data_IF_624961692446
#
_entry.id   IF_624961692446
#
_cell.length_a   1.000
_cell.length_b   1.000
_cell.length_c   1.000
_cell.angle_alpha   90.00
_cell.angle_beta   90.00
_cell.angle_gamma   90.00
#
_symmetry.space_group_name_H-M   'P 1'
#
loop_
_entity.id
_entity.type
_entity.pdbx_description
1 polymer ?
#
# COMPACT_ATOMS: atom_id res chain seq x y z
N UNK A 1 11.16 -14.05 -11.76
CA UNK A 1 10.04 -13.09 -10.81
C UNK A 1 11.42 -12.43 -9.96
N UNK A 2 10.84 -11.25 -9.84
CA UNK A 2 12.40 -10.57 -9.31
C UNK A 2 12.11 -10.93 -8.12
N UNK A 3 13.46 -11.45 -7.14
CA UNK A 3 13.88 -11.44 -5.44
C UNK A 3 12.49 -11.17 -4.51
N UNK A 4 12.38 -9.17 -5.20
CA UNK A 4 12.00 -8.55 -4.03
C UNK A 4 10.62 -8.61 -4.42
N UNK A 5 9.72 -9.13 -5.44
CA UNK A 5 8.58 -9.21 -6.15
C UNK A 5 7.75 -10.53 -5.49
N UNK A 6 8.88 -11.56 -5.07
CA UNK A 6 8.68 -12.86 -4.57
C UNK A 6 8.36 -12.47 -3.00
N UNK A 7 9.17 -12.06 -2.44
CA UNK A 7 9.01 -11.41 -1.10
C UNK A 7 7.87 -10.89 -1.03
N UNK A 8 7.36 -9.51 -1.38
CA UNK A 8 6.22 -8.82 -1.54
C UNK A 8 5.17 -9.71 -1.20
N UNK A 9 4.79 -11.12 -2.58
CA UNK A 9 4.14 -11.73 -2.84
C UNK A 9 3.96 -12.55 -1.44
N UNK A 10 4.96 -13.19 -0.75
CA UNK A 10 5.07 -13.88 0.42
C UNK A 10 4.34 -13.15 1.93
N UNK A 11 4.93 -11.82 1.86
CA UNK A 11 4.40 -10.93 2.97
C UNK A 11 2.94 -11.14 3.03
N UNK A 12 2.12 -10.50 1.55
CA UNK A 12 0.65 -10.40 1.60
C UNK A 12 0.19 -11.39 1.98
N UNK A 13 0.55 -13.06 1.65
CA UNK A 13 -0.31 -14.09 1.63
C UNK A 13 -0.44 -14.55 3.59
N UNK A 14 0.53 -13.73 3.75
CA UNK A 14 0.85 -14.19 5.21
C UNK A 14 -0.04 -13.06 5.81
N UNK A 15 0.41 -12.24 5.63
CA UNK A 15 -1.00 -10.56 6.07
C UNK A 15 -2.37 -11.22 5.90
N UNK A 16 -2.48 -11.57 4.81
CA UNK A 16 -3.89 -12.81 4.39
C UNK A 16 -4.22 -13.82 5.65
N UNK A 17 -3.09 -14.59 5.54
CA UNK A 17 -3.50 -15.49 6.64
C UNK A 17 -3.51 -15.12 8.04
N UNK A 18 -3.01 -14.54 8.25
CA UNK A 18 -2.89 -13.52 10.20
C UNK A 18 -4.39 -13.04 9.85
N UNK A 19 -5.40 -12.54 8.62
CA UNK A 19 -6.22 -11.83 8.82
C UNK A 19 -7.25 -12.42 8.97
N UNK A 20 -7.23 -13.54 8.75
CA UNK A 20 -8.28 -14.61 8.79
C UNK A 20 -8.06 -15.44 9.56
N UNK A 21 -7.17 -15.81 10.39
CA UNK A 21 -6.79 -16.06 11.41
C UNK A 21 -7.40 -15.29 12.41
N UNK A 22 -7.50 -13.86 12.55
CA UNK A 22 -8.28 -12.86 13.31
C UNK A 22 -9.65 -12.75 13.03
N UNK A 23 -10.23 -12.88 12.35
CA UNK A 23 -11.65 -12.80 11.81
C UNK A 23 -12.27 -14.39 12.64
N UNK A 24 -11.49 -15.50 12.21
CA UNK A 24 -11.68 -16.82 12.78
C UNK A 24 -11.52 -16.57 14.59
N UNK A 25 -10.85 -15.72 15.39
CA UNK A 25 -10.83 -15.53 16.63
C UNK A 25 -9.86 -16.78 16.98
N UNK A 26 -9.03 -17.52 15.94
CA UNK A 26 -8.33 -18.52 16.11
C UNK A 26 -6.29 -17.64 16.32
N UNK A 27 -6.28 -16.93 16.09
CA UNK A 27 -5.31 -16.36 16.22
C UNK A 27 -4.50 -15.71 17.65
N UNK A 28 -3.72 -16.57 18.23
CA UNK A 28 -2.81 -16.56 19.16
C UNK A 28 -2.68 -15.58 20.18
N UNK A 29 -2.74 -14.90 21.30
CA UNK A 29 -1.85 -14.05 21.62
C UNK A 29 -0.75 -13.88 21.63
N UNK A 30 -0.41 -12.51 21.18
CA UNK A 30 0.92 -11.90 21.13
C UNK A 30 1.28 -11.82 20.07
N UNK A 31 0.23 -11.98 18.82
CA UNK A 31 0.59 -11.56 17.49
C UNK A 31 0.23 -10.10 17.18
N UNK A 32 0.92 -9.34 17.08
CA UNK A 32 0.43 -7.84 17.16
C UNK A 32 1.95 -6.82 16.22
N UNK A 33 1.64 -6.11 15.73
CA UNK A 33 2.47 -5.13 15.32
C UNK A 33 2.10 -3.69 14.54
N UNK A 34 2.94 -3.20 14.63
CA UNK A 34 2.01 -1.16 13.79
C UNK A 34 3.12 -1.69 11.96
N UNK A 35 3.75 -1.99 12.23
CA UNK A 35 4.19 -2.22 10.87
C UNK A 35 4.01 -4.02 9.80
N UNK A 36 4.11 -3.80 8.87
CA UNK A 36 3.80 -5.08 8.21
C UNK A 36 4.97 -6.25 8.31
N UNK A 37 6.02 -5.78 8.73
CA UNK A 37 7.32 -6.30 9.08
C UNK A 37 7.43 -7.23 10.81
N UNK A 38 6.54 -5.73 11.67
CA UNK A 38 6.78 -6.02 13.27
C UNK A 38 5.71 -6.86 13.45
N UNK A 39 4.59 -6.94 12.65
CA UNK A 39 3.20 -8.21 12.35
C UNK A 39 3.90 -9.65 11.97
N UNK A 40 4.72 -9.32 10.98
CA UNK A 40 4.92 -10.76 10.24
C UNK A 40 6.07 -11.51 11.56
N UNK A 41 7.02 -10.59 11.96
CA UNK A 41 8.05 -11.09 12.86
C UNK A 41 7.40 -12.07 13.85
N UNK A 42 6.00 -11.49 14.91
CA UNK A 42 5.48 -11.35 15.90
C UNK A 42 4.61 -12.56 15.63
N UNK A 43 3.97 -13.29 14.46
CA UNK A 43 3.65 -14.15 13.96
C UNK A 43 4.37 -15.09 14.10
N UNK A 44 5.64 -15.04 13.09
CA UNK A 44 7.05 -16.23 13.15
C UNK A 44 7.70 -16.50 14.45
N UNK A 45 7.43 -15.43 15.65
CA UNK A 45 8.02 -16.06 16.59
C UNK A 45 6.84 -16.81 17.33
N UNK A 46 5.42 -16.39 17.16
CA UNK A 46 3.97 -17.29 18.06
C UNK A 46 4.00 -18.17 17.73
N UNK A 47 4.48 -18.88 15.83
CA UNK A 47 4.13 -19.68 15.60
C UNK A 47 5.62 -20.53 14.72
N UNK A 48 6.50 -20.46 15.02
CA UNK A 48 7.82 -21.13 14.95
C UNK A 48 7.92 -21.33 13.32
N UNK A 49 7.81 -19.92 13.06
CA UNK A 49 8.42 -19.67 11.07
C UNK A 49 7.20 -20.57 10.76
N UNK A 50 5.74 -21.24 10.58
CA UNK A 50 5.04 -21.77 10.53
C UNK A 50 5.14 -21.26 8.68
N UNK A 51 4.45 -22.35 8.05
CA UNK A 51 4.55 -21.94 6.18
C UNK A 51 2.69 -22.80 6.04
N UNK A 52 1.76 -21.41 6.06
CA UNK A 52 0.43 -22.50 5.92
C UNK A 52 0.30 -23.25 4.56
N UNK A 53 -0.44 -23.93 4.70
CA UNK A 53 -0.79 -24.94 3.01
C UNK A 53 -1.18 -24.57 1.99
N UNK A 54 -1.95 -23.49 2.32
CA UNK A 54 -2.54 -22.69 1.27
C UNK A 54 -1.70 -22.35 0.16
N UNK A 55 -0.29 -22.06 0.75
CA UNK A 55 0.25 -20.86 -0.15
C UNK A 55 1.11 -21.61 -1.10
N UNK A 56 0.65 -20.95 -2.49
CA UNK A 56 2.05 -21.72 -3.68
C UNK A 56 3.04 -22.31 -3.60
N UNK A 57 3.34 -23.31 -4.27
CA UNK A 57 4.63 -24.01 -3.85
C UNK A 57 5.94 -22.98 -4.30
N UNK A 58 5.72 -21.99 -5.00
CA UNK A 58 6.53 -21.20 -5.75
C UNK A 58 6.83 -19.73 -4.37
N UNK A 59 5.98 -19.66 -3.76
CA UNK A 59 6.09 -19.00 -2.54
C UNK A 59 6.85 -19.13 -1.75
N UNK A 60 6.50 -20.50 -1.10
CA UNK A 60 6.73 -21.49 0.37
C UNK A 60 8.13 -21.19 0.87
N UNK A 61 8.45 -20.71 2.17
CA UNK A 61 9.74 -20.49 2.49
C UNK A 61 10.03 -21.61 3.24
N UNK A 62 11.04 -21.67 3.84
CA UNK A 62 11.85 -22.94 4.67
C UNK A 62 12.58 -22.67 5.34
N UNK A 63 13.21 -22.75 6.66
CA UNK A 63 14.62 -22.65 7.54
C UNK A 63 15.57 -22.19 6.58
N UNK A 64 15.75 -22.75 5.10
CA UNK A 64 17.17 -22.12 4.58
C UNK A 64 16.29 -21.07 3.49
N UNK A 65 15.18 -20.59 3.31
CA UNK A 65 14.56 -19.47 2.35
C UNK A 65 13.83 -19.00 3.42
N UNK A 66 13.89 -18.16 4.47
CA UNK A 66 13.53 -17.27 5.13
C UNK A 66 12.23 -16.28 4.98
N UNK A 67 11.07 -16.38 5.31
CA UNK A 67 10.36 -15.34 4.63
C UNK A 67 10.51 -13.90 4.68
N UNK A 68 11.83 -13.60 5.61
CA UNK A 68 11.49 -12.21 6.49
C UNK A 68 13.61 -11.99 5.65
N UNK A 69 13.80 -11.40 5.02
CA UNK A 69 15.23 -11.36 5.00
C UNK A 69 16.14 -10.03 5.97
N UNK A 70 16.22 -9.81 7.08
CA UNK A 70 17.31 -9.26 8.04
C UNK A 70 16.66 -7.80 7.90
N UNK A 71 15.88 -7.19 7.36
CA UNK A 71 15.62 -5.83 7.35
C UNK A 71 15.10 -5.58 9.21
N UNK A 72 15.61 -5.24 10.39
CA UNK A 72 15.38 -4.83 11.62
C UNK A 72 14.25 -3.73 11.46
N UNK A 73 13.27 -4.06 12.40
CA UNK A 73 12.40 -2.63 12.64
C UNK A 73 13.05 -2.17 13.45
N UNK A 74 12.32 -0.46 13.24
CA UNK A 74 12.48 0.10 14.51
C UNK A 74 11.26 0.51 15.06
N UNK A 75 11.47 -0.37 16.20
CA UNK A 75 10.48 -0.15 17.31
C UNK A 75 9.79 1.20 17.89
N UNK A 76 9.93 1.66 17.88
CA UNK A 76 9.82 3.35 17.51
C UNK A 76 8.95 4.15 16.31
N UNK A 77 9.26 3.27 16.09
CA UNK A 77 8.42 3.63 14.06
C UNK A 77 7.23 3.31 14.49
N UNK A 78 6.19 5.15 14.64
CA UNK A 78 4.66 5.23 14.58
C UNK A 78 4.60 6.23 13.69
N UNK A 79 3.57 6.06 13.06
CA UNK A 79 2.80 6.32 11.65
C UNK A 79 2.46 8.10 12.18
N UNK A 80 2.81 8.27 12.06
CA UNK A 80 2.49 10.07 11.95
C UNK A 80 1.33 10.35 10.91
N UNK A 81 0.56 11.06 11.49
CA UNK A 81 -0.08 12.19 10.40
C UNK A 81 0.53 12.76 9.77
N UNK A 82 0.60 13.06 8.62
CA UNK A 82 0.81 14.68 7.91
C UNK A 82 -0.53 15.65 8.43
N UNK A 83 0.36 16.33 8.91
CA UNK A 83 0.03 17.71 9.47
C UNK A 83 0.73 18.40 8.41
N UNK A 84 -0.60 19.03 7.83
CA UNK A 84 -0.58 20.23 6.79
C UNK A 84 0.09 21.61 7.91
N UNK A 85 1.07 21.61 8.47
CA UNK A 85 1.51 22.57 9.11
C UNK A 85 2.94 23.49 7.99
N UNK A 86 2.61 24.55 7.85
CA UNK A 86 3.72 25.87 7.59
C UNK A 86 4.96 25.19 7.95
N UNK A 87 6.21 25.47 6.80
CA UNK A 87 7.77 25.55 6.79
C UNK A 87 7.77 25.90 8.31
N UNK A 88 8.30 26.07 9.68
CA UNK A 88 8.91 26.42 10.82
C UNK A 88 9.86 25.35 10.24
N UNK A 89 11.19 26.47 9.28
CA UNK A 89 11.88 25.94 9.35
C UNK A 89 13.33 25.28 10.52
N UNK A 90 13.76 24.01 10.86
CA UNK A 90 14.25 23.74 11.99
C UNK A 90 15.62 24.15 11.44
N UNK A 91 16.47 24.85 12.42
CA UNK A 91 17.65 25.65 12.09
C UNK A 91 18.78 23.76 12.23
N UNK A 92 19.50 23.81 11.42
CA UNK A 92 20.40 22.75 11.26
C UNK A 92 21.34 22.53 12.92
N UNK A 93 21.31 21.29 13.37
CA UNK A 93 22.17 21.11 14.83
C UNK A 93 22.66 20.19 14.62
N UNK A 94 23.96 20.90 14.04
CA UNK A 94 25.09 19.54 14.13
C UNK A 94 25.22 18.50 15.04
N UNK A 95 25.43 17.04 15.08
CA UNK A 95 25.50 16.15 15.85
C UNK A 95 26.88 16.81 17.14
N UNK A 96 27.29 16.35 18.06
CA UNK A 96 27.82 16.91 19.18
C UNK A 96 27.29 15.83 20.43
N UNK A 97 28.22 14.80 20.33
CA UNK A 97 28.46 13.58 21.38
C UNK A 97 28.58 14.63 22.89
N UNK A 98 27.86 14.58 23.84
CA UNK A 98 28.63 14.09 25.31
C UNK A 98 28.06 13.89 26.54
N UNK A 99 27.71 12.78 26.98
CA UNK A 99 27.45 12.64 28.25
C UNK A 99 26.58 13.34 29.67
N UNK A 100 26.01 12.94 30.08
CA UNK A 100 25.55 12.03 31.66
C UNK A 100 24.37 12.82 32.26
N UNK A 101 23.78 12.18 32.91
CA UNK A 101 23.36 12.42 34.39
C UNK A 101 22.04 12.70 34.56
N UNK A 102 21.52 11.90 35.25
CA UNK A 102 20.22 11.89 36.32
C UNK A 102 18.38 12.12 35.88
N UNK A 103 18.22 11.36 36.39
CA UNK A 103 16.13 11.26 37.45
C UNK A 103 14.89 11.41 36.32
N UNK A 104 14.12 10.26 37.37
CA UNK A 104 12.68 10.31 37.55
C UNK A 104 11.81 9.76 36.56
N UNK A 105 11.77 8.79 36.56
CA UNK A 105 9.76 8.40 37.25
C UNK A 105 8.80 8.60 36.14
N UNK A 106 8.52 7.67 36.47
CA UNK A 106 6.65 7.93 36.28
C UNK A 106 5.51 7.13 35.00
N UNK A 107 4.73 6.07 35.06
CA UNK A 107 4.08 5.45 34.54
C UNK A 107 3.65 5.43 33.42
N UNK A 108 2.87 3.91 32.99
CA UNK A 108 2.67 2.83 32.16
C UNK A 108 1.47 3.01 32.07
N UNK A 109 0.82 4.25 30.89
CA UNK A 109 -0.44 3.63 30.45
C UNK A 109 -0.73 3.43 28.81
N UNK A 110 -0.51 2.36 28.89
CA UNK A 110 -1.05 1.40 27.60
C UNK A 110 -2.28 1.60 27.47
N UNK A 111 -3.22 2.39 26.74
CA UNK A 111 -4.35 2.82 25.78
C UNK A 111 -4.39 2.38 24.53
N UNK A 112 -4.61 1.29 24.33
CA UNK A 112 -4.55 0.98 22.89
C UNK A 112 -6.20 0.98 22.51
N UNK A 113 -6.24 2.26 21.84
CA UNK A 113 -7.08 2.53 21.53
C UNK A 113 -7.54 2.17 19.89
N UNK A 114 -8.14 1.36 19.58
CA UNK A 114 -8.76 0.92 18.12
C UNK A 114 -10.02 1.75 17.91
N UNK A 115 -9.44 2.74 17.24
CA UNK A 115 -10.28 3.76 16.53
C UNK A 115 -10.98 3.38 15.22
N UNK A 116 -11.68 3.00 14.96
CA UNK A 116 -12.58 2.95 14.15
C UNK A 116 -12.77 4.34 13.74
N UNK A 117 -12.52 5.23 12.68
CA UNK A 117 -12.42 6.64 12.24
C UNK A 117 -14.40 6.74 11.44
N UNK A 118 -14.65 7.32 12.20
CA UNK A 118 -15.55 7.91 11.82
C UNK A 118 -15.79 9.22 11.18
N UNK A 119 -15.74 9.05 9.70
CA UNK A 119 -15.93 10.58 8.44
C UNK A 119 -15.03 11.21 8.46
N UNK A 120 -13.91 11.01 8.07
CA UNK A 120 -12.47 11.76 7.45
C UNK A 120 -13.39 12.70 6.05
N UNK A 121 -13.58 13.79 5.80
CA UNK A 121 -14.09 14.47 4.64
C UNK A 121 -12.65 14.76 3.84
N UNK A 122 -12.34 14.14 2.33
CA UNK A 122 -11.25 14.51 2.02
C UNK A 122 -10.98 15.74 1.51
N UNK A 123 -9.39 15.89 1.78
CA UNK A 123 -8.85 17.15 1.53
C UNK A 123 -8.73 18.08 0.27
N UNK A 124 -9.76 19.15 -0.10
CA UNK A 124 -9.18 19.60 -1.37
C UNK A 124 -7.72 20.44 -1.66
N UNK A 125 -7.56 19.05 -2.42
CA UNK A 125 -6.13 19.35 -3.32
C UNK A 125 -5.85 20.84 -4.51
N UNK A 126 -5.58 21.78 -3.70
CA UNK A 126 -4.85 22.59 -4.97
C UNK A 126 -4.50 22.18 -5.89
N UNK A 127 -4.85 22.35 -6.96
CA UNK A 127 -4.43 21.79 -8.49
C UNK A 127 -3.26 22.89 -8.64
N UNK A 128 -1.99 22.08 -8.90
CA UNK A 128 -0.96 22.67 -9.42
C UNK A 128 -0.70 22.36 -10.89
N UNK A 129 -1.08 23.63 -11.77
CA UNK A 129 -0.66 23.85 -13.17
C UNK A 129 0.17 23.21 -14.06
N UNK A 130 0.56 22.30 -14.31
CA UNK A 130 2.23 22.00 -15.14
C UNK A 130 1.49 22.09 -16.99
N UNK A 131 2.03 22.85 -17.20
CA UNK A 131 2.09 22.84 -18.76
C UNK A 131 2.27 20.85 -19.38
N UNK A 132 1.23 20.71 -20.22
CA UNK A 132 1.11 19.06 -20.48
C UNK A 132 2.11 19.19 -21.45
N UNK A 133 2.99 18.16 -21.46
CA UNK A 133 3.60 17.50 -22.53
C UNK A 133 3.10 16.95 -23.31
N UNK A 134 2.42 16.73 -24.36
CA UNK A 134 1.61 15.76 -25.36
C UNK A 134 2.48 14.34 -25.58
N UNK A 135 3.50 14.40 -25.14
CA UNK A 135 4.47 12.99 -25.18
C UNK A 135 4.25 12.21 -24.07
N UNK A 136 3.66 12.88 -22.82
CA UNK A 136 3.09 12.33 -21.94
C UNK A 136 2.41 11.20 -21.95
N UNK A 137 2.87 9.74 -22.43
CA UNK A 137 1.94 8.15 -21.85
C UNK A 137 0.44 8.51 -21.26
N UNK A 138 -0.53 8.44 -22.24
CA UNK A 138 -1.78 8.28 -21.89
C UNK A 138 -1.82 9.11 -20.01
N UNK A 139 -2.08 10.53 -19.73
CA UNK A 139 -2.38 11.37 -18.36
C UNK A 139 -3.64 10.29 -18.08
N UNK A 140 -4.09 9.22 -17.44
CA UNK A 140 -5.20 8.98 -16.89
C UNK A 140 -6.30 10.15 -16.46
N UNK A 141 -7.63 9.76 -16.60
CA UNK A 141 -8.61 10.33 -16.65
C UNK A 141 -8.93 11.11 -15.02
N UNK A 142 -9.06 12.48 -15.33
CA UNK A 142 -8.75 13.14 -13.31
C UNK A 142 -10.01 12.75 -12.65
N UNK A 143 -10.09 11.94 -11.73
CA UNK A 143 -11.52 11.97 -10.90
C UNK A 143 -12.06 13.22 -10.24
N UNK A 144 -13.61 12.87 -10.78
CA UNK A 144 -14.49 14.09 -10.50
C UNK A 144 -15.30 13.51 -9.26
N UNK A 145 -15.25 13.59 -7.91
CA UNK A 145 -15.66 13.89 -6.49
C UNK A 145 -17.32 13.69 -6.60
N UNK A 146 -18.02 14.84 -7.58
CA UNK A 146 -19.40 14.95 -7.97
C UNK A 146 -20.15 13.56 -8.63
N UNK A 147 -19.06 13.54 -9.22
CA UNK A 147 -19.72 12.35 -9.90
C UNK A 147 -19.43 10.71 -9.96
N UNK A 148 -18.78 10.93 -8.90
CA UNK A 148 -18.31 9.64 -7.99
C UNK A 148 -17.29 9.02 -9.36
N UNK A 149 -16.43 9.56 -10.01
CA UNK A 149 -16.24 9.35 -11.36
C UNK A 149 -15.42 7.82 -11.30
N UNK A 150 -14.74 7.54 -10.16
CA UNK A 150 -13.34 6.62 -10.11
C UNK A 150 -13.29 5.54 -11.14
N UNK A 151 -14.82 4.33 -10.78
CA UNK A 151 -14.80 3.06 -11.28
C UNK A 151 -14.86 3.40 -12.92
N UNK A 152 -15.59 4.99 -13.51
CA UNK A 152 -15.62 4.79 -14.67
C UNK A 152 -14.13 5.60 -15.14
N UNK A 153 -13.52 6.41 -15.41
CA UNK A 153 -11.88 6.85 -15.34
C UNK A 153 -11.06 5.41 -14.89
N UNK A 154 -10.76 4.59 -14.01
CA UNK A 154 -10.20 3.75 -14.26
C UNK A 154 -10.54 2.97 -15.38
N UNK A 155 -11.95 2.53 -15.91
CA UNK A 155 -12.04 1.60 -17.13
C UNK A 155 -11.64 2.39 -18.33
N UNK A 156 -12.02 3.56 -18.39
CA UNK A 156 -12.08 4.13 -19.78
C UNK A 156 -10.87 4.06 -19.63
N UNK A 157 -9.67 4.51 -18.48
CA UNK A 157 -8.13 4.75 -18.93
C UNK A 157 -7.69 3.39 -19.42
N UNK A 158 -8.28 2.22 -18.87
CA UNK A 158 -7.65 0.79 -19.10
C UNK A 158 -7.97 0.73 -20.96
N UNK A 159 -9.14 0.91 -21.25
CA UNK A 159 -9.91 0.93 -22.38
C UNK A 159 -8.93 1.44 -23.41
N UNK A 160 -9.02 2.65 -23.00
CA UNK A 160 -7.97 3.89 -23.92
C UNK A 160 -6.45 2.96 -24.34
N UNK A 161 -5.70 2.79 -22.91
CA UNK A 161 -4.29 2.49 -22.87
C UNK A 161 -4.56 0.95 -24.06
N UNK A 162 -5.42 -0.04 -23.63
CA UNK A 162 -5.51 -1.14 -24.67
C UNK A 162 -5.97 -0.55 -25.82
N UNK A 163 -6.72 -0.06 -26.79
CA UNK A 163 -7.17 1.03 -27.94
C UNK A 163 -5.78 1.44 -28.17
N UNK A 164 -4.74 2.30 -27.51
CA UNK A 164 -3.99 2.74 -28.61
C UNK A 164 -2.58 1.73 -28.55
N UNK A 165 -2.47 0.64 -27.65
CA UNK A 165 -1.47 -0.11 -28.05
C UNK A 165 -1.74 -1.29 -28.68
N UNK A 166 -2.94 -1.64 -29.42
CA UNK A 166 -2.99 -2.58 -30.21
C UNK A 166 -4.58 -2.01 -30.88
N UNK A 167 -4.28 -1.02 -31.53
CA UNK A 167 -5.40 -0.47 -32.60
C UNK A 167 -6.21 -1.40 -33.55
N UNK A 168 -5.10 -1.88 -34.21
CA UNK A 168 -5.80 -2.44 -35.38
C UNK A 168 -6.35 -3.88 -35.01
N UNK A 169 -6.01 -4.51 -33.44
CA UNK A 169 -6.83 -5.58 -33.07
C UNK A 169 -7.81 -5.32 -32.65
N UNK A 170 -7.94 -3.95 -32.29
CA UNK A 170 -9.07 -3.14 -31.39
C UNK A 170 -10.49 -2.64 -32.51
N UNK A 171 -9.57 -2.42 -33.49
CA UNK A 171 -10.92 -2.30 -34.67
C UNK A 171 -11.44 -3.51 -35.22
N UNK A 172 -10.44 -4.66 -35.21
CA UNK A 172 -11.13 -5.85 -36.00
C UNK A 172 -12.15 -6.76 -34.67
N UNK A 173 -12.35 -6.49 -33.63
CA UNK A 173 -12.73 -7.36 -32.92
C UNK A 173 -13.95 -6.94 -31.96
N UNK A 174 -12.77 -5.31 -31.70
CA UNK A 174 -13.92 -4.80 -30.18
C UNK A 174 -14.70 -4.16 -30.93
N UNK A 175 -14.39 -3.49 -31.24
CA UNK A 175 -15.30 -1.78 -32.42
C UNK A 175 -16.75 -2.17 -32.54
N UNK A 176 -16.87 -3.60 -33.22
CA UNK A 176 -18.09 -3.95 -33.83
C UNK A 176 -19.25 -4.42 -32.14
N UNK A 177 -18.29 -4.69 -31.30
CA UNK A 177 -18.95 -5.53 -30.15
C UNK A 177 -20.11 -4.61 -29.36
N UNK A 178 -20.25 -3.18 -29.93
CA UNK A 178 -21.23 -2.55 -29.19
C UNK A 178 -21.03 -0.99 -29.74
N UNK A 179 -22.32 -0.66 -30.12
CA UNK A 179 -22.44 0.47 -30.96
C UNK A 179 -21.75 1.86 -30.43
N UNK A 180 -21.73 1.98 -28.57
CA UNK A 180 -21.00 2.58 -28.17
C UNK A 180 -19.65 2.97 -28.56
N UNK A 181 -18.87 1.51 -28.66
CA UNK A 181 -17.82 1.21 -28.80
C UNK A 181 -16.82 1.89 -30.01
N UNK A 182 -18.16 1.61 -31.14
CA UNK A 182 -18.15 1.95 -32.72
C UNK A 182 -17.86 3.47 -32.79
N UNK A 183 -18.78 4.34 -32.25
CA UNK A 183 -18.44 5.51 -32.09
C UNK A 183 -17.73 6.07 -31.55
N UNK A 184 -16.82 5.56 -30.24
CA UNK A 184 -15.45 6.09 -29.65
C UNK A 184 -14.68 5.69 -30.32
N UNK A 185 -14.29 4.52 -31.50
CA UNK A 185 -13.78 4.72 -33.06
C UNK A 185 -13.53 5.64 -34.05
N UNK A 186 -15.03 6.45 -33.87
CA UNK A 186 -14.60 6.78 -35.06
C UNK A 186 -14.38 8.50 -35.09
N UNK A 187 -14.25 8.97 -33.80
CA UNK A 187 -13.56 10.26 -33.24
C UNK A 187 -12.22 10.28 -33.54
N UNK A 188 -11.80 9.17 -33.00
CA UNK A 188 -9.88 8.70 -33.23
C UNK A 188 -9.42 8.62 -34.34
#
# INVERSE_FOLDING_TARGET
>A
MSGYLRQEFRELEMLNYITTLRFKGQLKPGVAGNTRSSLIKSFQKVYDSYCPDNIPETLKWSPEDPILIGEEDDESFVWQKVEVNNPAAKPNAKRKRKDKDDDDDDDLNLVLKNDIIPDIKPPKKKRKTREVNLSDKVRGMTWNENTWSCAYDSLLTMLSHSYLTSTRKWNEKVANANQLLDEVTAFW
#
